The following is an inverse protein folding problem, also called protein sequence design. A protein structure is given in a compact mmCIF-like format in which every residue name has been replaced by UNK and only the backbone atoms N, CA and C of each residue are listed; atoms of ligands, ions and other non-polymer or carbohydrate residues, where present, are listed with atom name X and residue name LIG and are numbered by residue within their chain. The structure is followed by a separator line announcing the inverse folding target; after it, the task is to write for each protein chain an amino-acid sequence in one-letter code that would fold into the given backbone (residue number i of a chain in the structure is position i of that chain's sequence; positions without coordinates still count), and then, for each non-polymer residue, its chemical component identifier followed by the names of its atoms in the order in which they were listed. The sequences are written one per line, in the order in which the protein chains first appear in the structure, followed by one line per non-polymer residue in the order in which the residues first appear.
data_IF_709771618038
#
_entry.id   IF_709771618038
#
_cell.length_a   1.000
_cell.length_b   1.000
_cell.length_c   1.000
_cell.angle_alpha   90.00
_cell.angle_beta   90.00
_cell.angle_gamma   90.00
#
_symmetry.space_group_name_H-M   'P 1'
#
loop_
_entity.id
_entity.type
_entity.pdbx_description
1 polymer ?
#
# COMPACT_ATOMS: atom_id res chain seq x y z
N UNK A 1 2.00 -2.32 3.90
CA UNK A 1 2.07 -3.54 2.96
C UNK A 1 0.34 -3.79 2.80
N UNK A 2 0.01 -4.27 1.84
CA UNK A 2 -1.79 -4.46 2.18
C UNK A 2 -1.81 -5.80 1.38
N UNK A 3 -2.65 -6.28 1.56
CA UNK A 3 -3.28 -7.54 1.34
C UNK A 3 -4.79 -7.45 0.28
N UNK A 4 -4.75 -8.10 -0.85
CA UNK A 4 -6.86 -7.50 -1.65
C UNK A 4 -6.57 -9.42 -2.29
N UNK A 5 -8.50 -9.39 -1.94
CA UNK A 5 -8.91 -10.32 -2.83
C UNK A 5 -9.36 -9.87 -3.90
N UNK A 6 -9.40 -10.31 -5.01
CA UNK A 6 -9.67 -9.85 -6.11
C UNK A 6 -11.10 -10.69 -6.56
N UNK A 7 -12.27 -10.59 -5.96
CA UNK A 7 -13.33 -11.18 -5.74
C UNK A 7 -14.46 -10.30 -5.80
N UNK A 8 -15.16 -10.52 -6.79
CA UNK A 8 -16.35 -9.86 -7.37
C UNK A 8 -17.59 -10.04 -6.28
N UNK A 9 -17.45 -11.35 -5.86
CA UNK A 9 -18.96 -11.54 -4.42
C UNK A 9 -18.56 -11.26 -3.32
N UNK A 10 -17.49 -10.54 -3.01
CA UNK A 10 -16.95 -9.85 -1.27
C UNK A 10 -16.93 -8.78 -1.33
N UNK A 11 -17.42 -7.99 -2.72
CA UNK A 11 -16.71 -6.88 -3.06
C UNK A 11 -15.26 -6.21 -2.91
N UNK A 12 -14.51 -7.04 -3.65
CA UNK A 12 -13.45 -6.65 -3.11
C UNK A 12 -12.45 -5.98 -2.07
N UNK A 13 -12.59 -6.84 -1.37
CA UNK A 13 -11.96 -6.28 0.28
C UNK A 13 -10.39 -6.34 0.18
N UNK A 14 -9.89 -5.79 0.52
CA UNK A 14 -8.60 -5.69 1.44
C UNK A 14 -7.88 -5.06 2.76
N UNK A 15 -7.08 -5.52 3.13
CA UNK A 15 -6.49 -4.95 4.64
C UNK A 15 -4.87 -4.20 4.61
N UNK A 16 -4.92 -3.51 5.05
CA UNK A 16 -3.33 -2.97 5.17
C UNK A 16 -2.54 -2.17 6.45
N UNK A 17 -1.80 -2.26 6.33
CA UNK A 17 -1.17 -1.82 7.42
C UNK A 17 -0.10 -0.53 6.51
N UNK A 18 -0.39 0.81 7.51
CA UNK A 18 1.48 1.55 7.08
C UNK A 18 2.18 1.75 7.87
N UNK A 19 3.19 1.66 8.27
CA UNK A 19 4.15 2.30 9.05
C UNK A 19 4.90 3.08 8.61
N UNK A 20 4.74 4.39 9.36
CA UNK A 20 5.40 5.59 8.72
C UNK A 20 6.73 6.12 9.74
N UNK A 21 8.04 6.98 9.39
CA UNK A 21 8.88 6.88 10.43
C UNK A 21 8.94 8.27 10.55
N UNK A 22 8.63 9.32 11.22
CA UNK A 22 8.15 10.69 11.59
C UNK A 22 9.34 11.07 12.47
N UNK A 23 9.36 12.69 12.33
CA UNK A 23 10.42 12.96 12.70
C UNK A 23 9.15 14.69 13.38
N UNK A 24 9.30 14.75 14.93
CA UNK A 24 8.70 15.81 15.59
C UNK A 24 10.08 16.88 15.36
N UNK A 25 9.03 18.10 14.28
CA UNK A 25 9.81 19.25 14.26
C UNK A 25 9.26 20.09 15.07
N UNK A 26 8.35 20.23 16.06
CA UNK A 26 7.71 21.18 16.98
C UNK A 26 7.30 19.92 18.31
N UNK A 27 6.96 20.71 19.42
CA UNK A 27 6.71 19.74 20.55
C UNK A 27 4.74 19.89 19.87
N UNK A 28 3.74 18.60 19.69
CA UNK A 28 2.80 18.63 19.58
C UNK A 28 2.04 17.26 20.04
N UNK A 29 0.80 17.29 20.62
CA UNK A 29 0.33 16.12 21.18
C UNK A 29 -0.58 15.44 19.80
N UNK A 30 -0.71 16.17 18.80
CA UNK A 30 -1.40 15.56 17.93
C UNK A 30 -1.10 15.32 16.83
N UNK A 31 -1.29 14.14 15.87
CA UNK A 31 -0.54 13.60 14.50
C UNK A 31 -1.39 13.96 13.36
N UNK A 32 -1.79 14.77 12.46
CA UNK A 32 -2.64 15.00 11.87
C UNK A 32 -2.11 14.67 10.05
N UNK A 33 -2.54 13.15 9.60
CA UNK A 33 -2.49 13.28 7.89
C UNK A 33 -3.67 12.91 7.18
N UNK A 34 -3.59 12.44 6.00
CA UNK A 34 -4.85 12.03 5.39
C UNK A 34 -5.34 10.62 5.30
N UNK A 35 -6.45 10.65 5.03
CA UNK A 35 -7.17 9.61 4.93
C UNK A 35 -8.33 9.59 4.45
N UNK A 36 -9.08 8.85 3.54
CA UNK A 36 -10.11 8.43 3.02
C UNK A 36 -10.76 7.08 2.78
N UNK A 37 -12.32 6.82 2.89
CA UNK A 37 -12.59 5.76 2.15
C UNK A 37 -12.53 4.16 2.49
N UNK A 38 -11.70 3.76 3.55
CA UNK A 38 -11.39 2.89 4.01
C UNK A 38 -11.86 2.88 5.64
N UNK A 39 -11.31 2.00 6.62
CA UNK A 39 -12.04 1.71 7.84
C UNK A 39 -10.28 1.85 8.74
N UNK A 40 -10.25 2.43 9.95
CA UNK A 40 -9.15 2.50 10.66
C UNK A 40 -9.23 1.95 11.48
N UNK A 41 -8.21 0.27 12.09
CA UNK A 41 -8.47 -0.21 13.29
C UNK A 41 -7.84 0.45 14.64
N UNK A 42 -8.44 1.72 14.90
CA UNK A 42 -8.28 2.61 16.02
C UNK A 42 -7.89 1.67 17.54
N UNK A 43 -8.04 0.48 17.51
CA UNK A 43 -8.06 -0.17 18.80
C UNK A 43 -6.08 -1.07 18.70
N UNK A 44 -5.79 -0.61 17.09
CA UNK A 44 -4.74 -1.54 16.88
C UNK A 44 -3.47 -0.29 16.41
N UNK A 45 -3.78 0.87 16.31
CA UNK A 45 -3.13 1.89 16.21
C UNK A 45 -1.80 2.08 17.00
N UNK A 46 -0.36 2.26 16.68
CA UNK A 46 0.63 2.29 17.86
C UNK A 46 1.51 3.53 17.38
N UNK A 47 1.89 3.89 18.33
CA UNK A 47 3.67 4.75 17.86
C UNK A 47 4.89 4.07 18.91
N UNK A 48 5.58 4.49 18.17
CA UNK A 48 6.96 3.71 19.23
C UNK A 48 7.73 4.90 18.99
N UNK A 49 9.12 4.77 20.21
CA UNK A 49 10.00 5.81 19.93
C UNK A 49 10.80 5.13 18.92
N UNK A 50 11.72 5.78 17.98
CA UNK A 50 13.13 5.29 17.35
C UNK A 50 14.46 5.72 18.17
N UNK A 51 14.90 4.68 18.61
CA UNK A 51 16.16 5.05 19.13
C UNK A 51 17.25 5.37 17.97
N UNK A 52 17.94 6.83 18.63
CA UNK A 52 18.79 7.25 18.01
C UNK A 52 19.83 6.37 17.05
N UNK A 53 20.14 6.20 16.12
CA UNK A 53 20.46 5.04 14.99
C UNK A 53 20.22 4.30 14.90
N UNK A 54 18.77 4.06 15.17
CA UNK A 54 17.96 2.71 14.71
C UNK A 54 16.95 2.75 14.31
N UNK A 55 16.72 2.85 12.74
CA UNK A 55 15.15 2.93 12.21
C UNK A 55 14.81 1.89 12.21
N UNK A 56 14.88 0.37 12.87
CA UNK A 56 14.18 -0.76 13.18
C UNK A 56 13.69 -0.77 14.30
N UNK A 57 14.38 -0.26 15.65
CA UNK A 57 13.72 -1.11 17.43
C UNK A 57 12.61 0.00 17.69
N UNK A 58 11.74 -0.81 18.27
CA UNK A 58 10.91 -0.32 18.83
C UNK A 58 11.39 0.52 20.30
N UNK A 59 11.28 1.34 20.28
CA UNK A 59 12.40 2.03 21.62
C UNK A 59 11.02 2.60 22.48
N UNK A 60 11.21 2.25 24.18
CA UNK A 60 10.17 2.12 24.74
C UNK A 60 10.05 3.89 25.12
N UNK A 61 9.12 4.40 25.22
CA UNK A 61 8.88 5.81 25.68
C UNK A 61 8.01 6.88 24.76
N UNK A 62 7.37 6.51 23.64
CA UNK A 62 6.70 7.12 22.54
C UNK A 62 5.08 7.34 23.51
N UNK A 63 4.57 8.60 23.81
CA UNK A 63 2.80 8.98 23.65
C UNK A 63 2.13 7.80 23.14
N UNK A 64 1.00 7.47 24.23
CA UNK A 64 -0.14 6.49 23.68
C UNK A 64 -1.01 7.28 22.56
N UNK A 65 -1.41 6.72 22.34
CA UNK A 65 -2.72 7.31 20.96
C UNK A 65 -3.54 6.96 22.18
N UNK A 66 -4.72 8.19 22.26
CA UNK A 66 -6.00 8.20 23.15
C UNK A 66 -6.90 8.34 22.47
N UNK A 67 -6.90 9.00 21.09
CA UNK A 67 -7.79 9.01 20.14
C UNK A 67 -7.76 9.04 18.67
N UNK A 68 -8.72 8.26 18.04
CA UNK A 68 -8.71 8.57 16.29
C UNK A 68 -9.48 8.66 15.68
N UNK A 69 -9.50 9.82 15.19
CA UNK A 69 -10.56 10.63 14.45
C UNK A 69 -10.51 10.60 13.38
N UNK A 70 -11.06 10.14 11.99
CA UNK A 70 -11.73 10.27 11.08
C UNK A 70 -12.89 11.09 10.51
N UNK A 71 -12.36 11.96 9.46
CA UNK A 71 -13.22 13.36 9.74
C UNK A 71 -13.25 13.29 8.06
N UNK A 72 -14.53 12.67 7.64
CA UNK A 72 -14.60 12.50 6.14
C UNK A 72 -14.93 13.52 5.35
N UNK A 73 -15.16 15.32 5.99
CA UNK A 73 -15.06 15.95 5.08
C UNK A 73 -14.16 16.76 4.76
N UNK A 74 -12.88 16.78 5.45
CA UNK A 74 -11.75 17.08 5.22
C UNK A 74 -10.93 15.95 4.67
N UNK A 75 -11.11 15.28 4.89
CA UNK A 75 -10.29 13.54 4.58
C UNK A 75 -9.03 13.68 6.10
N UNK A 76 -9.07 14.34 6.56
CA UNK A 76 -8.30 14.44 7.74
C UNK A 76 -8.36 13.03 8.81
N UNK A 77 -7.04 11.97 9.21
CA UNK A 77 -7.23 11.39 10.05
C UNK A 77 -6.22 11.90 11.58
N UNK A 78 -6.89 12.53 12.25
CA UNK A 78 -6.07 13.04 13.69
C UNK A 78 -6.48 12.11 14.80
N UNK A 79 -4.90 11.89 15.44
CA UNK A 79 -4.40 10.97 16.16
C UNK A 79 -4.49 12.18 17.55
N UNK A 80 -4.72 12.19 18.13
CA UNK A 80 -4.65 12.60 19.67
C UNK A 80 -3.36 11.77 20.86
N UNK A 81 -2.72 12.39 21.60
CA UNK A 81 -1.36 11.27 22.23
C UNK A 81 -2.17 11.93 23.46
N UNK A 82 -1.43 11.03 24.66
CA UNK A 82 -1.20 11.18 26.41
C UNK A 82 0.15 12.12 26.31
N UNK A 83 0.26 12.68 25.52
CA UNK A 83 1.81 13.29 25.71
C UNK A 83 2.36 13.98 24.88
N UNK A 84 2.91 15.34 24.52
CA UNK A 84 3.81 16.08 23.59
C UNK A 84 5.03 14.94 23.27
N UNK A 85 4.56 14.98 21.51
CA UNK A 85 6.35 14.21 21.22
C UNK A 85 7.55 15.01 20.94
N UNK A 86 8.46 15.03 21.35
CA UNK A 86 9.33 15.73 21.93
C UNK A 86 10.11 16.12 20.51
N UNK A 87 10.69 17.46 20.41
CA UNK A 87 10.92 18.27 19.36
C UNK A 87 12.67 17.37 19.18
N UNK A 88 12.68 17.06 17.70
CA UNK A 88 13.48 16.44 17.15
C UNK A 88 13.50 15.03 16.92
N UNK A 89 12.93 14.10 17.95
CA UNK A 89 12.68 12.66 18.18
C UNK A 89 12.06 12.12 17.21
N UNK A 90 12.60 11.04 16.66
CA UNK A 90 11.52 10.23 15.66
C UNK A 90 10.81 9.05 16.54
N UNK A 91 9.86 8.74 15.88
CA UNK A 91 8.80 7.80 15.83
C UNK A 91 8.30 7.39 15.03
N UNK A 92 7.96 5.61 15.32
CA UNK A 92 7.27 4.84 14.07
C UNK A 92 5.58 4.82 14.34
N UNK A 93 4.86 5.48 13.33
CA UNK A 93 3.78 5.73 13.70
C UNK A 93 2.90 4.10 12.40
N UNK A 94 2.31 3.44 13.80
CA UNK A 94 1.92 2.39 12.86
C UNK A 94 -0.07 2.12 12.79
N UNK A 95 -0.19 2.34 11.23
CA UNK A 95 -1.67 2.51 11.80
C UNK A 95 -2.19 1.44 10.44
N UNK A 96 -3.09 0.12 11.08
CA UNK A 96 -3.83 -0.95 10.08
C UNK A 96 -5.33 -0.42 9.97
N UNK A 97 -5.60 -0.33 8.59
CA UNK A 97 -6.71 -0.33 7.92
C UNK A 97 -6.86 -1.23 7.08
N UNK A 98 -8.72 -1.21 6.78
CA UNK A 98 -9.00 -2.63 5.52
C UNK A 98 -10.28 -1.58 5.16
N UNK A 99 -10.70 -2.31 3.93
CA UNK A 99 -11.31 -1.51 3.28
C UNK A 99 -12.40 -2.38 2.02
N UNK A 100 -12.54 -2.04 0.67
CA UNK A 100 -13.37 -2.37 -0.26
C UNK A 100 -13.10 -1.80 -1.28
N UNK A 101 -12.32 -2.28 -2.32
CA UNK A 101 -11.64 -1.43 -3.52
C UNK A 101 -12.97 -1.04 -4.42
N UNK A 102 -13.33 0.07 -5.01
CA UNK A 102 -14.26 0.54 -5.71
C UNK A 102 -13.45 0.66 -6.99
N UNK A 103 -14.88 1.11 -7.95
CA UNK A 103 -14.66 0.62 -9.68
C UNK A 103 -14.04 2.80 -10.22
N UNK A 104 -14.14 3.55 -9.04
CA UNK A 104 -13.52 4.58 -9.42
C UNK A 104 -12.20 4.77 -9.84
N UNK A 105 -11.66 5.42 -11.13
CA UNK A 105 -10.23 5.37 -11.19
C UNK A 105 -9.61 6.16 -10.60
N UNK A 106 -9.40 6.02 -9.34
CA UNK A 106 -9.03 6.72 -8.31
C UNK A 106 -8.58 6.33 -6.97
N UNK A 107 -7.49 6.33 -6.44
CA UNK A 107 -6.81 5.95 -5.44
C UNK A 107 -6.87 3.95 -5.42
N UNK A 108 -7.28 3.77 -4.85
CA UNK A 108 -6.72 1.77 -5.11
C UNK A 108 -8.06 1.64 -5.60
N UNK A 109 -8.17 0.76 -6.94
CA UNK A 109 -9.38 0.41 -7.91
C UNK A 109 -9.22 -0.79 -8.55
N UNK A 110 -10.67 -1.03 -8.60
CA UNK A 110 -10.70 -2.64 -9.25
C UNK A 110 -11.15 -1.73 -10.93
N UNK A 111 -10.18 -2.14 -11.54
CA UNK A 111 -10.53 -2.16 -13.44
C UNK A 111 -11.10 -3.42 -14.17
N UNK A 112 -11.82 -3.59 -14.35
CA UNK A 112 -12.68 -4.64 -15.64
C UNK A 112 -12.42 -4.77 -17.13
N UNK A 113 -12.04 -5.79 -17.50
CA UNK A 113 -11.73 -5.87 -18.36
C UNK A 113 -12.31 -7.22 -19.28
N UNK A 114 -12.60 -7.14 -20.70
CA UNK A 114 -13.08 -8.73 -21.12
C UNK A 114 -11.41 -9.59 -21.48
N UNK A 115 -11.13 -10.85 -21.27
CA UNK A 115 -10.28 -11.69 -22.27
C UNK A 115 -11.25 -12.67 -22.21
N UNK A 116 -11.31 -13.13 -23.53
CA UNK A 116 -11.89 -14.03 -24.35
C UNK A 116 -13.51 -14.35 -23.93
N UNK A 117 -14.08 -12.72 -24.35
CA UNK A 117 -15.71 -12.58 -23.41
C UNK A 117 -15.76 -13.29 -21.82
N UNK A 118 -14.74 -13.22 -21.20
CA UNK A 118 -14.72 -13.37 -19.75
C UNK A 118 -14.10 -12.21 -19.24
N UNK A 119 -15.00 -11.99 -17.77
CA UNK A 119 -14.81 -10.82 -17.08
C UNK A 119 -13.70 -11.12 -16.27
N UNK A 120 -12.82 -10.31 -16.21
CA UNK A 120 -11.01 -10.00 -15.80
C UNK A 120 -11.10 -8.55 -14.94
N UNK A 121 -10.32 -8.96 -13.74
CA UNK A 121 -10.13 -7.98 -12.90
C UNK A 121 -8.63 -7.91 -13.02
N UNK A 122 -7.83 -6.08 -12.50
CA UNK A 122 -7.20 -6.07 -12.39
C UNK A 122 -7.15 -5.22 -11.27
N UNK A 123 -6.65 -4.90 -10.31
CA UNK A 123 -6.42 -4.03 -9.60
C UNK A 123 -5.33 -2.70 -9.72
N UNK A 124 -5.40 -1.45 -9.37
CA UNK A 124 -4.38 -0.80 -9.81
C UNK A 124 -4.48 0.86 -9.15
N UNK A 125 -3.39 1.53 -9.05
CA UNK A 125 -3.31 2.90 -8.18
C UNK A 125 -3.28 3.93 -9.28
N UNK A 126 -4.33 5.04 -9.22
CA UNK A 126 -4.32 6.30 -10.00
C UNK A 126 -4.12 7.58 -8.72
N UNK A 127 -2.82 8.29 -7.98
CA UNK A 127 -3.06 9.03 -6.82
C UNK A 127 -2.78 9.98 -6.97
N UNK A 128 -2.51 10.64 -8.47
CA UNK A 128 -2.44 11.94 -9.03
C UNK A 128 -3.92 12.47 -9.60
N UNK A 129 -3.95 13.92 -8.81
CA UNK A 129 -2.95 14.96 -7.41
C UNK A 129 -3.43 14.44 -5.89
N UNK A 130 -4.41 13.91 -5.60
CA UNK A 130 -4.63 14.08 -4.14
C UNK A 130 -5.36 13.01 -3.26
N UNK A 131 -5.00 11.46 -4.25
CA UNK A 131 -6.31 10.15 -3.96
C UNK A 131 -4.56 8.94 -3.36
N UNK A 132 -3.70 9.68 -3.18
CA UNK A 132 -3.08 8.71 -2.20
C UNK A 132 -3.71 7.95 -1.03
N UNK A 133 -4.24 9.48 -0.53
CA UNK A 133 -4.94 9.25 0.78
C UNK A 133 -6.01 7.91 0.65
N UNK A 134 -6.42 7.74 -0.40
CA UNK A 134 -7.18 7.02 -0.63
C UNK A 134 -7.12 5.15 -0.82
N UNK A 135 -5.61 5.25 -0.81
CA UNK A 135 -5.36 3.91 -0.44
C UNK A 135 -4.26 3.67 0.91
N UNK A 136 -3.81 4.37 1.14
CA UNK A 136 -3.30 4.14 2.31
C UNK A 136 -3.65 5.59 3.65
N UNK A 137 -3.35 5.67 5.09
CA UNK A 137 -2.78 7.11 5.70
C UNK A 137 -1.75 7.54 5.10
N UNK A 138 -1.94 8.82 4.99
CA UNK A 138 -0.30 9.60 4.28
C UNK A 138 -0.42 10.84 4.43
N UNK A 139 1.09 11.69 4.39
CA UNK A 139 0.90 12.82 4.13
C UNK A 139 0.64 13.26 3.18
N UNK A 140 -0.42 13.29 2.77
CA UNK A 140 -0.95 13.69 1.14
C UNK A 140 -0.50 14.28 0.29
N UNK A 141 0.75 15.44 0.24
CA UNK A 141 0.94 16.70 -0.18
C UNK A 141 1.88 16.63 -1.13
N UNK A 142 2.46 17.51 -2.41
CA UNK A 142 3.97 17.18 -2.72
C UNK A 142 4.94 17.29 -2.41
N UNK A 143 4.97 17.95 -1.21
CA UNK A 143 6.06 18.46 -0.61
C UNK A 143 6.87 17.55 0.57
N UNK A 144 6.05 16.39 1.15
CA UNK A 144 6.42 15.25 1.78
C UNK A 144 6.43 14.25 1.04
N UNK A 145 7.68 14.51 0.50
CA UNK A 145 8.49 13.14 -0.20
C UNK A 145 9.05 12.20 1.33
N UNK A 146 9.04 10.97 0.55
CA UNK A 146 9.20 9.74 1.53
C UNK A 146 10.00 8.53 0.71
N UNK A 147 10.69 7.93 1.32
CA UNK A 147 11.04 6.28 0.66
C UNK A 147 9.82 5.64 1.01
N UNK A 148 9.52 5.10 0.29
CA UNK A 148 8.71 4.18 0.19
C UNK A 148 9.03 2.17 -0.15
N UNK A 149 8.65 1.18 0.89
CA UNK A 149 8.89 -0.32 0.83
C UNK A 149 7.57 -0.66 0.68
N UNK A 150 7.23 -1.11 -0.28
CA UNK A 150 6.24 -1.39 -0.80
C UNK A 150 6.15 -3.02 -0.40
N UNK A 151 4.74 -3.90 0.18
CA UNK A 151 4.37 -5.75 -0.11
C UNK A 151 2.88 -5.84 -0.25
N UNK A 152 2.57 -6.67 -1.35
CA UNK A 152 1.93 -7.14 -1.80
C UNK A 152 1.04 -8.23 -1.83
N UNK A 153 0.22 -8.52 -0.74
CA UNK A 153 -0.54 -9.88 -0.45
C UNK A 153 -1.79 -9.84 -1.89
N UNK A 154 -1.71 -10.93 -2.82
CA UNK A 154 -2.75 -11.11 -3.70
C UNK A 154 -2.39 -13.16 -4.09
N UNK A 155 -3.60 -13.55 -5.04
CA UNK A 155 -3.82 -14.65 -5.08
C UNK A 155 -2.67 -15.07 -6.13
N UNK A 156 -1.88 -16.26 -6.09
CA UNK A 156 -0.81 -16.68 -6.83
C UNK A 156 -1.09 -16.67 -8.38
N UNK A 157 -2.34 -16.56 -8.68
CA UNK A 157 -2.77 -16.41 -10.34
C UNK A 157 -2.40 -15.23 -10.75
N UNK A 158 -1.98 -14.16 -9.63
CA UNK A 158 -2.11 -12.65 -9.93
C UNK A 158 -0.24 -12.32 -10.42
N UNK A 159 0.33 -11.38 -10.72
CA UNK A 159 1.12 -10.74 -10.61
C UNK A 159 1.23 -9.56 -10.13
N UNK A 160 2.31 -8.91 -9.24
CA UNK A 160 2.71 -7.59 -8.06
C UNK A 160 3.48 -6.86 -8.98
N UNK A 161 3.49 -5.62 -9.83
CA UNK A 161 3.86 -4.67 -9.75
C UNK A 161 3.94 -3.46 -9.00
N UNK A 162 4.97 -2.48 -8.75
CA UNK A 162 5.25 -1.45 -8.40
C UNK A 162 6.43 -0.30 -8.61
N UNK A 163 6.47 0.36 -8.36
CA UNK A 163 8.18 1.43 -8.30
C UNK A 163 9.18 1.13 -8.66
N UNK A 164 9.43 0.38 -7.62
CA UNK A 164 11.06 -0.61 -7.46
C UNK A 164 10.74 -1.95 -7.66
N UNK A 165 11.65 -2.65 -8.52
CA UNK A 165 12.15 -4.43 -8.36
C UNK A 165 11.40 -4.62 -7.11
N UNK A 166 10.87 -6.51 -7.70
CA UNK A 166 10.38 -7.13 -7.00
C UNK A 166 11.94 -7.33 -6.00
N UNK A 167 11.94 -7.85 -4.73
CA UNK A 167 12.78 -8.52 -3.84
C UNK A 167 12.70 -9.96 -3.43
N UNK A 168 11.85 -10.32 -3.05
CA UNK A 168 11.10 -11.26 -2.47
C UNK A 168 9.15 -11.98 -2.75
N UNK A 169 9.37 -12.82 -2.76
CA UNK A 169 7.59 -13.56 -2.57
C UNK A 169 7.62 -14.79 -1.85
N UNK A 170 6.91 -14.08 -0.88
CA UNK A 170 6.84 -15.65 0.34
C UNK A 170 5.65 -16.01 0.66
N UNK A 171 4.86 -16.90 1.30
CA UNK A 171 3.47 -16.97 1.85
C UNK A 171 3.32 -16.66 3.14
N UNK A 172 4.30 -15.83 3.77
CA UNK A 172 4.10 -15.61 5.33
C UNK A 172 2.98 -14.37 4.83
N UNK A 173 2.48 -13.77 5.62
CA UNK A 173 1.78 -13.18 6.08
C UNK A 173 2.34 -11.75 6.95
N UNK A 174 3.17 -10.91 6.50
CA UNK A 174 3.53 -9.87 6.60
C UNK A 174 2.86 -8.62 7.86
N UNK A 175 1.40 -8.68 7.54
CA UNK A 175 0.54 -8.29 8.17
C UNK A 175 0.23 -9.05 9.74
N UNK A 176 0.43 -10.37 9.70
CA UNK A 176 -0.14 -10.64 10.55
C UNK A 176 -0.40 -10.40 12.21
N UNK A 177 0.77 -9.36 13.13
CA UNK A 177 1.00 -9.20 13.83
C UNK A 177 -0.42 -7.78 14.46
N UNK A 178 -0.92 -7.57 12.76
CA UNK A 178 -2.26 -6.53 12.90
C UNK A 178 -3.63 -7.45 12.19
N UNK A 179 -3.37 -7.83 11.33
CA UNK A 179 -4.33 -8.51 10.14
C UNK A 179 -4.05 -10.47 10.46
N UNK A 180 -4.11 -10.84 11.46
CA UNK A 180 -4.10 -12.48 11.23
C UNK A 180 -4.82 -13.18 10.20
N UNK A 181 -4.23 -14.15 9.62
CA UNK A 181 -4.89 -14.61 8.56
C UNK A 181 -6.28 -15.23 8.97
N UNK A 182 -6.68 -15.72 10.32
CA UNK A 182 -7.75 -16.34 11.12
C UNK A 182 -9.22 -14.80 10.66
N UNK A 183 -8.72 -13.32 10.67
CA UNK A 183 -9.22 -12.43 10.22
C UNK A 183 -9.71 -12.04 8.95
N UNK A 184 -8.60 -12.24 8.23
CA UNK A 184 -8.22 -11.63 6.64
C UNK A 184 -9.24 -12.87 6.07
N UNK A 185 -9.38 -14.11 6.63
CA UNK A 185 -9.65 -15.16 5.54
C UNK A 185 -12.12 -15.19 6.24
N UNK A 186 -12.04 -14.30 7.23
CA UNK A 186 -14.02 -13.90 7.47
C UNK A 186 -14.08 -13.25 5.95
N UNK A 187 -13.39 -12.53 5.02
CA UNK A 187 -13.34 -12.01 4.23
C UNK A 187 -13.07 -12.69 2.61
N UNK A 188 -11.57 -12.90 2.84
CA UNK A 188 -11.19 -13.84 1.43
C UNK A 188 -11.79 -14.68 1.08
N UNK A 189 -11.84 -14.99 0.47
CA UNK A 189 -12.54 -16.79 -0.20
C UNK A 189 -11.55 -17.54 -0.95
N UNK A 190 -9.98 -17.16 -0.10
CA UNK A 190 -9.35 -18.28 -1.14
C UNK A 190 -8.44 -18.54 0.52
N UNK A 191 -8.25 -19.81 0.58
CA UNK A 191 -7.41 -19.90 1.46
C UNK A 191 -6.16 -19.30 1.32
N UNK A 192 -5.52 -19.31 2.75
CA UNK A 192 -3.54 -18.71 2.75
C UNK A 192 -2.88 -19.38 1.74
N UNK A 193 -2.77 -20.72 1.43
CA UNK A 193 -1.79 -21.15 0.89
C UNK A 193 -1.99 -21.17 -0.55
N UNK A 194 -3.36 -19.94 -1.38
CA UNK A 194 -3.68 -19.75 -2.64
C UNK A 194 -2.45 -17.70 -2.53
N UNK A 195 -2.52 -17.72 -1.93
CA UNK A 195 -1.99 -16.15 -1.41
C UNK A 195 -0.44 -16.24 -1.61
N UNK A 196 0.20 -15.17 -2.00
CA UNK A 196 1.46 -15.16 -1.79
C UNK A 196 1.57 -13.39 -1.33
N UNK A 197 2.66 -13.23 -0.83
CA UNK A 197 3.18 -11.49 -0.35
C UNK A 197 4.42 -11.22 -1.68
N UNK A 198 4.26 -10.38 -1.97
CA UNK A 198 5.58 -9.86 -3.05
C UNK A 198 5.94 -8.51 -2.54
N UNK A 199 7.30 -8.39 -2.03
CA UNK A 199 7.97 -7.41 -1.59
C UNK A 199 9.09 -6.52 -2.69
N UNK A 200 8.55 -5.63 -2.80
CA UNK A 200 9.58 -4.74 -3.33
C UNK A 200 11.00 -3.68 -2.77
N UNK A 201 11.49 -3.54 -3.86
CA UNK A 201 13.17 -2.95 -2.85
C UNK A 201 12.15 -0.91 -2.46
N UNK A 202 12.85 -0.60 -1.60
CA UNK A 202 12.58 0.62 -1.37
C UNK A 202 13.15 1.87 -2.52
N UNK A 203 11.98 2.68 -2.38
CA UNK A 203 12.06 3.74 -3.80
C UNK A 203 13.21 4.42 -2.77
N UNK A 204 13.34 5.17 -3.86
CA UNK A 204 13.90 7.40 -3.27
C UNK A 204 12.90 7.75 -2.81
N UNK A 205 13.59 8.83 -2.16
CA UNK A 205 12.21 9.98 -2.18
C UNK A 205 11.65 10.42 -3.34
N UNK A 206 10.26 10.25 -2.97
CA UNK A 206 9.08 10.85 -3.34
C UNK A 206 8.15 11.22 -3.09
N UNK A 207 7.01 11.95 -4.07
CA UNK A 207 5.69 12.47 -3.78
C UNK A 207 4.95 10.97 -3.39
N UNK A 208 3.83 11.44 -2.70
CA UNK A 208 2.68 10.13 -2.78
C UNK A 208 1.90 10.11 -3.84
N UNK A 209 1.64 10.89 -4.63
CA UNK A 209 0.89 10.80 -5.99
C UNK A 209 1.49 9.68 -6.70
N UNK A 210 3.18 9.49 -6.56
CA UNK A 210 4.19 8.70 -7.70
C UNK A 210 4.00 7.26 -7.30
N UNK A 211 3.88 7.04 -6.01
CA UNK A 211 3.80 5.75 -5.53
C UNK A 211 3.01 5.02 -6.08
N UNK A 212 3.05 4.06 -6.88
CA UNK A 212 2.35 2.88 -7.92
C UNK A 212 2.34 1.23 -7.43
N UNK A 213 1.08 0.79 -7.65
CA UNK A 213 0.99 -0.34 -8.24
C UNK A 213 0.11 -0.73 -8.92
N UNK A 214 0.24 -2.32 -9.13
CA UNK A 214 -0.83 -3.34 -10.59
C UNK A 214 -0.63 -4.43 -9.60
N UNK A 215 -1.75 -4.75 -9.37
CA UNK A 215 -2.14 -6.67 -9.46
C UNK A 215 -3.40 -7.33 -10.38
N UNK A 216 -2.72 -8.28 -11.47
CA UNK A 216 -3.08 -8.58 -12.50
C UNK A 216 -2.65 -9.43 -12.93
N UNK A 217 -3.28 -10.17 -14.29
CA UNK A 217 -3.35 -11.43 -15.13
C UNK A 217 -2.24 -11.14 -16.02
N UNK A 218 -1.97 -9.71 -16.43
CA UNK A 218 -1.35 -9.37 -17.54
C UNK A 218 0.18 -10.20 -17.77
N UNK A 219 0.72 -10.29 -18.77
CA UNK A 219 1.85 -10.94 -19.29
C UNK A 219 3.05 -9.39 -19.76
N UNK A 220 3.57 -9.86 -19.94
CA UNK A 220 5.09 -8.71 -20.07
C UNK A 220 6.06 -9.09 -21.47
N UNK A 221 6.26 -7.75 -21.86
CA UNK A 221 7.16 -8.12 -23.09
C UNK A 221 8.55 -7.70 -22.24
N UNK A 222 9.61 -7.83 -22.25
CA UNK A 222 10.99 -7.53 -21.89
C UNK A 222 11.56 -7.27 -23.23
N UNK A 223 12.30 -5.44 -23.14
CA UNK A 223 13.32 -5.47 -23.68
C UNK A 223 14.31 -6.37 -24.19
N UNK A 224 15.33 -6.29 -25.41
CA UNK A 224 16.52 -6.78 -25.77
C UNK A 224 17.36 -6.63 -24.99
N UNK A 225 18.54 -7.34 -24.05
CA UNK A 225 19.22 -6.94 -23.71
C UNK A 225 20.63 -5.83 -23.81
N UNK A 226 20.34 -5.90 -25.35
CA UNK A 226 21.61 -5.15 -26.02
C UNK A 226 20.83 -3.61 -26.14
N UNK A 227 19.30 -3.74 -26.54
CA UNK A 227 19.04 -2.07 -26.91
C UNK A 227 18.77 -1.16 -25.84
N UNK A 228 18.38 -1.85 -24.46
CA UNK A 228 18.55 -0.58 -23.33
C UNK A 228 19.27 -1.50 -22.23
N UNK A 229 19.46 -0.62 -21.39
CA UNK A 229 20.02 -0.50 -19.83
C UNK A 229 19.32 1.27 -19.54
N UNK A 230 18.65 1.47 -18.37
CA UNK A 230 17.72 0.14 -17.69
C UNK A 230 16.95 -0.79 -18.66
N UNK A 231 16.72 -2.08 -18.27
CA UNK A 231 15.76 -2.89 -18.88
C UNK A 231 14.16 -2.36 -18.91
N UNK A 232 13.51 -2.49 -19.89
CA UNK A 232 12.33 -2.10 -19.69
C UNK A 232 11.15 -3.20 -19.93
N UNK A 233 9.92 -3.11 -19.45
CA UNK A 233 8.62 -3.95 -19.57
C UNK A 233 7.08 -3.27 -20.14
N UNK A 234 7.21 -3.97 -20.86
CA UNK A 234 5.44 -3.64 -21.34
C UNK A 234 4.47 -4.62 -21.41
N UNK A 235 3.69 -4.13 -20.28
CA UNK A 235 2.70 -5.34 -19.71
C UNK A 235 1.60 -5.26 -20.11
N UNK A 236 0.61 -6.08 -20.89
CA UNK A 236 -0.66 -6.76 -21.23
C UNK A 236 -1.47 -7.45 -20.58
N UNK A 237 -2.88 -7.34 -21.74
CA UNK A 237 -3.49 -8.52 -21.37
C UNK A 237 -2.85 -9.95 -22.55
N UNK A 238 -3.10 -10.96 -21.93
CA UNK A 238 -2.75 -12.28 -22.65
C UNK A 238 -3.02 -12.01 -24.06
N UNK A 239 -4.21 -11.42 -24.82
CA UNK A 239 -5.00 -11.52 -25.88
C UNK A 239 -4.25 -10.59 -26.46
N UNK A 240 -3.13 -9.17 -26.28
CA UNK A 240 -2.99 -8.68 -26.66
C UNK A 240 -1.15 -8.11 -26.55
N UNK A 241 -0.58 -9.47 -25.72
CA UNK A 241 1.13 -9.03 -25.61
C UNK A 241 1.59 -9.32 -26.87
N UNK A 242 1.08 -9.69 -27.95
CA UNK A 242 1.78 -9.79 -29.43
C UNK A 242 1.91 -8.56 -29.76
N UNK A 243 0.67 -7.58 -29.77
CA UNK A 243 0.22 -5.97 -30.14
C UNK A 243 1.74 -5.05 -29.25
N UNK A 244 2.13 -5.40 -28.64
CA UNK A 244 3.09 -4.84 -27.76
C UNK A 244 4.98 -4.85 -28.01
N UNK A 245 4.59 -5.78 -28.75
CA UNK A 245 6.28 -6.25 -29.54
C UNK A 245 6.88 -4.97 -30.30
N UNK A 246 6.23 -3.96 -30.78
CA UNK A 246 6.77 -3.00 -31.67
C UNK A 246 7.37 -1.73 -30.56
N UNK A 247 6.50 -1.92 -29.32
CA UNK A 247 7.27 -0.62 -28.63
C UNK A 247 8.53 -0.67 -27.74
N UNK A 248 8.66 -2.21 -27.79
CA UNK A 248 9.68 -2.90 -27.45
C UNK A 248 11.09 -3.05 -28.37
N UNK A 249 11.21 -2.93 -29.32
CA UNK A 249 12.28 -2.55 -30.44
C UNK A 249 12.91 -1.35 -30.61
#
# INVERSE_FOLDING_TARGET
MLAFDVNATNKFPFFGVVSILIKAVNQTDKIVLHAKGYTIAEDKVQLSAVAAGDAGGAGDGAPAVTRVDLNDTYNFLTLSLSKELQEGASYRLTIPFSGNLKSELEGVYISEYKEDGVDQYLIATQFEAISARKGFPCWDEPAYKASFTVALGHARAFTAVSNMPQTKSSSDNPLEPYWPWSKIAETFKLDSQAYTFTHFAQSVPMSTYLVAWVVSRFQHVTSPKHLAKPEFRIWARRDAVNQVEYTVV
#
